data_IF_053276425591
#
_entry.id   IF_053276425591
#
_cell.length_a   1.000
_cell.length_b   1.000
_cell.length_c   1.000
_cell.angle_alpha   90.00
_cell.angle_beta   90.00
_cell.angle_gamma   90.00
#
_symmetry.space_group_name_H-M   'P 1'
#
loop_
_entity.id
_entity.type
_entity.pdbx_description
1 polymer ?
#
# COMPACT_ATOMS: atom_id res chain seq x y z
N UNK A 1 -22.53 -7.75 29.70
CA UNK A 1 -20.99 -7.24 29.93
C UNK A 1 -21.75 -5.51 29.46
N UNK A 2 -21.32 -4.29 29.78
CA UNK A 2 -21.51 -3.29 29.74
C UNK A 2 -20.46 -2.83 28.74
N UNK A 3 -20.29 -2.85 27.38
CA UNK A 3 -19.10 -2.66 26.35
C UNK A 3 -20.02 -0.85 26.34
N UNK A 4 -18.74 -0.24 25.92
CA UNK A 4 -18.98 1.31 25.59
C UNK A 4 -18.01 1.11 24.16
N UNK A 5 -19.42 1.73 23.11
CA UNK A 5 -18.81 2.16 21.56
C UNK A 5 -18.79 3.51 21.81
N UNK A 6 -17.96 4.04 20.79
CA UNK A 6 -17.19 5.71 20.96
C UNK A 6 -17.13 5.84 19.40
N UNK A 7 -17.86 6.70 18.35
CA UNK A 7 -17.60 6.40 17.10
C UNK A 7 -17.63 8.21 17.23
N UNK A 8 -16.94 8.54 16.11
CA UNK A 8 -16.57 9.96 15.99
C UNK A 8 -17.22 10.22 14.22
N UNK A 9 -18.41 10.76 14.33
CA UNK A 9 -19.24 10.73 12.48
C UNK A 9 -19.49 12.21 12.17
N UNK A 10 -19.66 12.61 11.23
CA UNK A 10 -20.20 13.33 10.28
C UNK A 10 -21.35 13.08 10.18
N UNK A 11 -21.95 14.61 11.27
CA UNK A 11 -23.57 14.08 11.16
C UNK A 11 -24.29 15.37 10.40
N UNK A 12 -23.86 16.42 9.55
CA UNK A 12 -24.36 16.92 8.85
C UNK A 12 -23.89 16.99 7.31
N UNK A 13 -24.55 17.04 6.26
CA UNK A 13 -24.06 17.70 4.90
C UNK A 13 -23.20 18.53 4.93
N UNK A 14 -22.07 18.70 4.46
CA UNK A 14 -21.39 19.74 3.84
C UNK A 14 -21.02 19.79 2.56
N UNK A 15 -20.62 21.04 2.28
CA UNK A 15 -19.89 21.30 0.36
C UNK A 15 -19.21 20.76 0.85
N UNK A 16 -17.83 21.07 1.37
CA UNK A 16 -16.40 20.89 1.22
C UNK A 16 -16.35 19.43 2.12
N UNK A 17 -17.02 18.76 2.81
CA UNK A 17 -17.20 16.80 2.83
C UNK A 17 -17.55 16.23 1.16
N UNK A 18 -18.69 16.82 1.11
CA UNK A 18 -18.85 15.81 -0.09
C UNK A 18 -17.76 16.35 -1.07
N UNK A 19 -17.13 17.74 -1.01
CA UNK A 19 -16.18 17.51 -2.52
C UNK A 19 -14.80 16.82 -1.79
N UNK A 20 -14.60 17.10 -0.47
CA UNK A 20 -13.17 16.26 -0.21
C UNK A 20 -13.14 14.91 -0.48
N UNK A 21 -14.35 14.23 0.06
CA UNK A 21 -14.70 12.60 0.28
C UNK A 21 -15.79 12.20 -0.82
N UNK A 22 -16.16 12.76 -1.22
CA UNK A 22 -17.16 11.97 -2.78
C UNK A 22 -16.60 11.75 -3.85
N UNK A 23 -15.27 11.90 -3.74
CA UNK A 23 -14.32 10.98 -4.65
C UNK A 23 -14.34 9.69 -4.17
N UNK A 24 -13.95 9.76 -3.27
CA UNK A 24 -13.30 8.44 -2.63
C UNK A 24 -14.17 6.83 -2.76
N UNK A 25 -13.61 5.95 -3.31
CA UNK A 25 -13.95 4.84 -3.58
C UNK A 25 -14.53 4.18 -2.14
N UNK A 26 -15.80 3.89 -2.78
CA UNK A 26 -16.23 3.30 -0.80
C UNK A 26 -17.53 4.19 -0.18
N UNK A 27 -17.31 6.23 -0.55
CA UNK A 27 -18.24 6.87 -0.10
C UNK A 27 -19.60 6.77 -0.30
N UNK A 28 -19.74 6.49 -1.64
CA UNK A 28 -21.12 6.57 -1.38
C UNK A 28 -21.93 4.69 -1.73
N UNK A 29 -21.05 3.83 -1.37
CA UNK A 29 -21.33 2.67 -1.65
C UNK A 29 -22.55 2.24 -0.61
N UNK A 30 -23.05 2.78 -0.22
CA UNK A 30 -24.48 2.63 1.20
C UNK A 30 -25.72 2.19 0.32
N UNK A 31 -26.58 0.82 1.34
CA UNK A 31 -27.94 0.24 0.49
C UNK A 31 -28.80 0.71 1.81
N UNK A 32 -28.46 1.80 2.40
CA UNK A 32 -29.47 2.05 3.93
C UNK A 32 -29.96 3.39 3.61
N UNK A 33 -30.12 4.19 2.30
CA UNK A 33 -30.48 5.41 1.53
C UNK A 33 -31.61 6.28 2.95
N UNK A 34 -32.52 4.93 2.90
CA UNK A 34 -33.85 5.37 3.71
C UNK A 34 -33.25 5.75 5.12
N UNK A 35 -32.55 5.46 6.03
CA UNK A 35 -31.66 5.91 6.97
C UNK A 35 -30.82 7.45 6.82
N UNK A 36 -30.32 7.46 5.56
CA UNK A 36 -29.29 8.53 5.56
C UNK A 36 -29.78 10.00 5.47
N UNK A 37 -28.96 10.65 5.29
CA UNK A 37 -29.19 12.15 4.95
C UNK A 37 -29.79 12.32 3.21
N UNK A 38 -30.49 13.01 3.10
CA UNK A 38 -30.68 12.84 1.53
C UNK A 38 -29.56 13.30 0.41
N UNK A 39 -29.05 12.68 -0.38
CA UNK A 39 -27.58 12.91 -1.16
C UNK A 39 -26.52 13.37 -0.43
N UNK A 40 -26.53 12.01 0.54
CA UNK A 40 -24.98 12.10 1.69
C UNK A 40 -25.27 11.07 2.33
N UNK A 41 -23.89 10.00 2.11
CA UNK A 41 -24.01 8.82 2.98
C UNK A 41 -23.73 8.89 4.83
N UNK A 42 -24.30 10.39 4.98
CA UNK A 42 -24.31 10.59 6.64
C UNK A 42 -25.73 10.17 7.00
N UNK A 43 -25.77 9.57 8.39
CA UNK A 43 -26.74 9.86 9.13
C UNK A 43 -27.16 10.88 10.11
N UNK A 44 -28.06 11.35 10.10
CA UNK A 44 -28.58 12.22 11.10
C UNK A 44 -28.48 12.29 12.58
N UNK A 45 -27.87 12.76 13.84
CA UNK A 45 -28.01 12.36 15.50
C UNK A 45 -29.55 11.51 15.55
N UNK A 46 -30.49 12.20 15.12
CA UNK A 46 -31.44 11.27 15.69
C UNK A 46 -31.67 9.97 14.72
N UNK A 47 -31.32 9.42 13.33
CA UNK A 47 -30.97 8.04 12.80
C UNK A 47 -29.75 7.23 13.95
N UNK A 48 -28.63 8.40 14.21
CA UNK A 48 -27.94 6.98 14.63
C UNK A 48 -28.26 6.82 15.99
N UNK A 49 -28.96 7.83 16.65
CA UNK A 49 -29.26 7.00 17.99
C UNK A 49 -30.98 5.74 17.70
N UNK A 50 -31.80 6.42 16.71
CA UNK A 50 -32.11 5.22 16.43
C UNK A 50 -31.77 3.72 16.40
N UNK A 51 -30.76 3.50 15.29
CA UNK A 51 -29.77 2.62 14.74
C UNK A 51 -29.15 1.78 16.33
N UNK A 52 -28.61 2.46 17.01
CA UNK A 52 -27.90 2.50 17.98
C UNK A 52 -28.84 1.61 19.35
N UNK A 53 -29.68 1.59 19.31
CA UNK A 53 -31.16 1.63 20.08
C UNK A 53 -31.54 0.28 19.75
N UNK A 54 -31.69 0.07 18.24
CA UNK A 54 -31.94 -1.36 17.45
C UNK A 54 -31.16 -2.43 17.68
N UNK A 55 -30.03 -1.85 17.85
CA UNK A 55 -28.79 -2.51 17.46
C UNK A 55 -28.38 -2.66 19.28
N UNK A 56 -28.78 -2.73 20.04
CA UNK A 56 -28.71 -2.98 21.93
C UNK A 56 -27.84 -1.86 22.71
N UNK A 57 -28.00 -1.00 21.94
CA UNK A 57 -27.10 0.29 22.64
C UNK A 57 -28.46 1.35 23.37
N UNK A 58 -29.04 0.98 24.73
CA UNK A 58 -29.95 2.07 25.19
C UNK A 58 -29.89 3.25 25.08
N UNK A 59 -28.57 2.97 25.68
CA UNK A 59 -28.22 4.53 26.07
C UNK A 59 -26.97 5.34 25.24
N UNK A 60 -27.33 6.11 24.93
CA UNK A 60 -26.73 6.78 23.46
C UNK A 60 -26.91 8.23 24.40
N UNK A 61 -25.73 8.75 24.37
CA UNK A 61 -24.80 9.95 24.89
C UNK A 61 -23.91 11.02 24.05
N UNK A 62 -24.01 12.07 23.88
CA UNK A 62 -23.21 13.07 22.91
C UNK A 62 -22.82 13.80 23.47
N UNK A 63 -21.39 13.64 24.30
CA UNK A 63 -20.97 14.11 25.26
C UNK A 63 -20.17 15.64 24.44
N UNK A 64 -20.30 15.91 23.35
CA UNK A 64 -19.70 17.08 22.47
C UNK A 64 -20.86 17.89 22.09
N UNK A 65 -22.04 18.03 22.39
CA UNK A 65 -23.72 18.76 22.18
C UNK A 65 -23.45 20.17 21.66
N UNK A 66 -22.48 20.73 22.23
CA UNK A 66 -22.05 22.46 22.23
C UNK A 66 -21.60 21.83 20.54
N UNK A 67 -20.80 21.28 19.87
CA UNK A 67 -20.12 21.47 18.75
C UNK A 67 -20.96 20.70 17.49
N UNK A 68 -21.93 20.54 17.54
CA UNK A 68 -23.68 19.76 16.60
C UNK A 68 -23.57 20.26 15.68
N UNK A 69 -23.06 22.04 15.55
CA UNK A 69 -22.94 23.38 14.39
C UNK A 69 -21.83 22.90 13.40
N UNK A 70 -20.61 22.37 14.02
CA UNK A 70 -19.56 22.09 13.44
C UNK A 70 -20.04 20.70 12.49
N UNK A 71 -20.73 20.34 12.95
CA UNK A 71 -21.30 18.92 11.77
C UNK A 71 -20.27 17.66 11.98
N UNK A 72 -19.86 18.07 13.00
CA UNK A 72 -18.99 16.53 13.36
C UNK A 72 -19.60 16.21 15.29
N UNK A 73 -19.81 14.85 15.50
CA UNK A 73 -19.65 14.68 16.70
C UNK A 73 -19.31 13.79 17.29
N UNK A 74 -19.31 13.32 18.24
CA UNK A 74 -18.88 11.81 19.67
C UNK A 74 -19.91 11.57 19.99
N UNK A 75 -19.93 10.43 19.48
CA UNK A 75 -21.36 9.48 20.05
C UNK A 75 -20.78 8.10 21.02
N UNK A 76 -21.60 8.25 22.17
CA UNK A 76 -20.82 7.37 23.39
C UNK A 76 -22.50 6.37 23.48
N UNK A 77 -21.95 5.00 23.14
CA UNK A 77 -23.38 3.84 23.60
C UNK A 77 -23.37 3.25 24.11
N UNK A 78 -23.64 2.55 25.26
CA UNK A 78 -23.43 1.43 26.15
C UNK A 78 -24.47 0.59 25.92
N UNK A 79 -23.69 -0.93 25.35
CA UNK A 79 -24.20 -1.81 25.27
C UNK A 79 -25.23 -2.45 26.42
N UNK A 80 -26.21 -3.06 25.91
CA UNK A 80 -27.28 -3.55 27.06
C UNK A 80 -26.77 -5.55 27.43
N UNK A 81 -25.14 -5.72 26.54
CA UNK A 81 -24.69 -6.66 26.82
C UNK A 81 -25.05 -8.20 25.96
N UNK A 82 -26.16 -7.78 24.95
CA UNK A 82 -27.15 -9.13 24.37
C UNK A 82 -26.31 -8.76 22.58
N UNK A 83 -25.57 -9.83 21.74
CA UNK A 83 -25.37 -10.07 20.64
C UNK A 83 -26.84 -10.10 20.05
N UNK A 84 -27.10 -9.16 19.45
CA UNK A 84 -28.03 -9.76 18.11
C UNK A 84 -27.49 -10.60 16.97
N UNK A 85 -27.68 -11.99 16.87
CA UNK A 85 -27.66 -12.28 15.65
C UNK A 85 -28.51 -12.01 14.82
N UNK A 86 -28.71 -11.53 14.07
CA UNK A 86 -29.37 -11.43 12.74
C UNK A 86 -29.20 -12.74 11.66
N UNK A 87 -30.12 -13.47 12.09
CA UNK A 87 -30.32 -14.24 11.21
C UNK A 87 -30.99 -13.96 9.69
N UNK A 88 -29.70 -13.77 9.20
CA UNK A 88 -29.96 -13.27 7.72
C UNK A 88 -28.38 -14.64 6.79
N UNK A 89 -28.99 -15.49 6.49
CA UNK A 89 -28.11 -16.57 5.37
C UNK A 89 -26.77 -16.93 5.51
N UNK A 90 -26.97 -17.82 6.88
CA UNK A 90 -26.17 -18.84 6.58
C UNK A 90 -26.44 -20.08 6.37
N UNK A 91 -27.64 -20.20 5.63
CA UNK A 91 -28.11 -21.64 5.49
C UNK A 91 -28.63 -21.80 4.12
N UNK A 92 -28.46 -20.91 3.33
CA UNK A 92 -28.54 -21.10 1.45
C UNK A 92 -27.33 -21.40 0.63
N UNK A 93 -26.30 -21.72 1.16
CA UNK A 93 -25.08 -22.30 0.17
C UNK A 93 -24.83 -23.80 0.57
N UNK A 94 -25.23 -24.55 1.22
CA UNK A 94 -24.82 -26.15 1.32
C UNK A 94 -26.28 -26.78 0.55
N UNK A 95 -26.44 -27.17 -0.48
CA UNK A 95 -27.08 -27.93 -1.06
C UNK A 95 -27.90 -27.63 -2.19
N UNK A 96 -26.66 -26.86 -3.79
CA UNK A 96 -27.62 -27.06 -4.79
C UNK A 96 -27.34 -27.86 -5.39
N UNK A 97 -27.57 -29.44 -5.38
CA UNK A 97 -27.29 -30.75 -6.24
C UNK A 97 -27.23 -30.26 -7.68
N UNK A 98 -26.05 -30.93 -8.21
CA UNK A 98 -25.64 -31.20 -9.15
C UNK A 98 -26.71 -31.43 -10.51
N UNK A 99 -26.47 -29.67 -11.45
CA UNK A 99 -27.20 -29.39 -12.92
C UNK A 99 -26.06 -29.71 -13.42
N UNK A 100 -26.45 -30.66 -14.43
CA UNK A 100 -24.75 -30.77 -15.63
C UNK A 100 -25.10 -29.84 -16.79
N UNK A 101 -24.62 -28.87 -17.24
CA UNK A 101 -24.83 -28.29 -18.53
C UNK A 101 -23.64 -28.85 -19.26
N UNK A 102 -23.46 -28.93 -20.52
CA UNK A 102 -22.14 -30.05 -21.32
C UNK A 102 -20.92 -29.08 -21.37
N UNK A 103 -20.19 -29.59 -21.70
CA UNK A 103 -19.01 -29.01 -21.65
C UNK A 103 -18.29 -29.95 -23.23
N UNK A 104 -17.78 -29.23 -24.51
CA UNK A 104 -17.06 -30.21 -25.32
C UNK A 104 -15.45 -30.23 -25.51
N UNK A 105 -14.91 -31.07 -24.76
CA UNK A 105 -13.42 -31.02 -25.33
C UNK A 105 -13.04 -31.40 -26.58
N UNK A 106 -12.26 -30.70 -27.41
CA UNK A 106 -11.35 -31.26 -28.35
C UNK A 106 -9.92 -31.41 -28.08
N UNK A 107 -9.25 -32.54 -27.95
CA UNK A 107 -7.88 -32.89 -28.10
C UNK A 107 -7.69 -33.86 -29.69
N UNK A 108 -6.99 -33.92 -30.24
CA UNK A 108 -5.14 -33.68 -30.03
C UNK A 108 -5.28 -33.72 -31.64
N UNK A 109 -3.87 -33.19 -32.00
CA UNK A 109 -3.17 -33.71 -33.04
C UNK A 109 -2.11 -32.12 -33.69
N UNK A 110 -1.30 -32.07 -33.57
CA UNK A 110 -0.27 -31.27 -34.82
C UNK A 110 1.20 -30.62 -34.17
N UNK A 111 2.06 -32.02 -34.35
CA UNK A 111 3.56 -30.74 -34.35
C UNK A 111 4.05 -30.00 -35.25
N UNK A 112 4.17 -28.69 -34.58
CA UNK A 112 4.87 -27.70 -34.80
C UNK A 112 4.99 -26.33 -34.24
N UNK A 113 6.12 -25.94 -34.14
CA UNK A 113 6.20 -24.69 -34.29
C UNK A 113 6.61 -24.36 -32.15
N UNK A 114 7.94 -24.02 -31.89
CA UNK A 114 8.36 -23.68 -30.76
C UNK A 114 8.52 -22.19 -30.57
N UNK A 115 8.18 -21.10 -31.74
CA UNK A 115 8.36 -20.11 -31.81
C UNK A 115 8.29 -18.64 -31.76
N UNK A 116 6.29 -19.15 -31.25
CA UNK A 116 5.32 -17.91 -30.84
C UNK A 116 5.33 -17.00 -29.62
N UNK A 117 5.43 -17.48 -28.28
CA UNK A 117 5.60 -16.87 -27.07
C UNK A 117 6.92 -15.83 -27.40
N UNK A 118 7.75 -15.78 -27.31
CA UNK A 118 9.06 -14.87 -27.55
C UNK A 118 8.71 -13.58 -28.85
N UNK A 119 8.18 -14.19 -30.14
CA UNK A 119 7.84 -12.92 -31.15
C UNK A 119 6.89 -12.37 -31.19
N UNK A 120 5.61 -12.89 -29.48
CA UNK A 120 4.43 -12.00 -29.25
C UNK A 120 5.30 -11.16 -28.21
N UNK A 121 5.77 -11.60 -27.31
CA UNK A 121 6.40 -10.04 -26.38
C UNK A 121 7.40 -9.26 -26.80
N UNK A 122 8.18 -9.56 -27.87
CA UNK A 122 9.36 -8.83 -29.53
C UNK A 122 7.87 -7.60 -29.34
N UNK A 123 7.15 -7.55 -30.19
CA UNK A 123 5.97 -7.23 -31.16
C UNK A 123 5.29 -6.06 -29.62
N UNK A 124 4.77 -6.30 -28.60
CA UNK A 124 4.84 -5.72 -27.50
C UNK A 124 5.67 -4.54 -26.96
N UNK A 125 6.81 -5.07 -26.61
CA UNK A 125 7.82 -4.57 -26.52
C UNK A 125 8.20 -3.49 -27.89
N UNK A 126 8.00 -3.83 -28.92
CA UNK A 126 8.28 -2.79 -30.70
C UNK A 126 7.25 -1.73 -30.21
N UNK A 127 6.53 -2.09 -29.96
CA UNK A 127 4.99 -1.48 -30.10
C UNK A 127 4.96 -0.17 -29.01
N UNK A 128 5.54 -0.58 -27.69
CA UNK A 128 5.74 0.39 -26.61
C UNK A 128 6.88 1.72 -26.43
N UNK A 129 8.00 1.06 -27.40
CA UNK A 129 9.20 1.42 -27.85
C UNK A 129 8.80 2.54 -28.97
N UNK A 130 8.29 2.24 -30.00
CA UNK A 130 7.62 3.12 -31.26
C UNK A 130 6.68 3.95 -30.45
N UNK A 131 5.90 3.93 -29.66
CA UNK A 131 4.86 5.02 -28.87
C UNK A 131 5.80 6.11 -28.02
N UNK A 132 6.86 5.55 -26.96
CA UNK A 132 8.07 6.05 -26.32
C UNK A 132 8.54 6.85 -27.29
N UNK A 133 9.29 6.85 -28.10
CA UNK A 133 10.04 7.33 -29.49
C UNK A 133 9.31 8.53 -29.81
N UNK A 134 8.26 8.03 -30.28
CA UNK A 134 7.27 9.37 -30.75
C UNK A 134 6.76 10.36 -29.50
N UNK A 135 6.67 9.99 -28.72
CA UNK A 135 6.08 10.84 -27.43
C UNK A 135 7.61 11.72 -27.37
N UNK A 136 8.61 11.04 -27.18
CA UNK A 136 9.70 11.73 -26.46
C UNK A 136 10.49 12.69 -27.82
N UNK A 137 10.57 11.95 -28.70
CA UNK A 137 11.16 12.50 -29.69
C UNK A 137 12.59 11.97 -29.70
N UNK A 138 13.01 11.15 -29.24
CA UNK A 138 14.26 10.57 -29.24
C UNK A 138 14.48 9.17 -29.72
N UNK A 139 15.43 8.45 -30.49
CA UNK A 139 15.68 7.74 -31.10
C UNK A 139 15.19 6.30 -30.49
N UNK A 140 14.97 5.21 -30.74
CA UNK A 140 14.61 4.14 -30.51
C UNK A 140 15.66 3.30 -29.63
N UNK A 141 16.80 3.36 -29.99
CA UNK A 141 18.23 2.79 -29.82
C UNK A 141 18.90 3.58 -28.56
N UNK A 142 17.96 4.87 -28.33
CA UNK A 142 18.46 5.53 -26.94
C UNK A 142 17.59 5.48 -25.60
N UNK A 143 16.54 4.31 -25.54
CA UNK A 143 15.79 3.82 -24.49
C UNK A 143 15.76 2.53 -24.51
N UNK A 144 16.44 2.44 -22.92
CA UNK A 144 16.57 1.17 -22.41
C UNK A 144 15.21 0.12 -21.51
N UNK A 145 14.83 -0.91 -21.66
CA UNK A 145 14.31 -1.16 -21.28
C UNK A 145 13.57 -1.58 -20.31
N UNK A 146 14.14 -1.22 -18.95
CA UNK A 146 14.23 -1.55 -17.36
C UNK A 146 14.34 -0.33 -16.61
N UNK A 147 14.86 0.89 -17.44
CA UNK A 147 14.51 1.97 -16.93
C UNK A 147 13.11 2.34 -16.57
N UNK A 148 13.14 3.43 -15.73
CA UNK A 148 11.51 4.21 -15.39
C UNK A 148 11.61 5.17 -16.08
N UNK A 149 10.00 5.21 -16.82
CA UNK A 149 9.78 6.21 -17.95
C UNK A 149 9.79 7.88 -17.14
N UNK A 150 9.65 8.26 -16.08
CA UNK A 150 10.37 9.16 -14.87
C UNK A 150 11.82 9.84 -15.45
N UNK A 151 12.06 8.69 -15.41
CA UNK A 151 14.07 9.71 -15.57
C UNK A 151 13.42 9.96 -17.18
N UNK A 152 13.19 9.30 -18.18
CA UNK A 152 12.79 9.80 -19.48
C UNK A 152 12.08 11.20 -19.79
N UNK A 153 11.88 11.77 -18.56
CA UNK A 153 10.74 13.05 -18.39
C UNK A 153 9.12 12.92 -18.67
N UNK A 154 8.78 11.32 -18.45
CA UNK A 154 7.36 11.51 -18.66
C UNK A 154 7.01 11.59 -17.54
N UNK A 155 6.21 12.78 -17.52
CA UNK A 155 5.11 13.54 -16.79
C UNK A 155 3.55 13.15 -16.70
N UNK A 156 2.90 13.71 -16.16
CA UNK A 156 1.27 13.71 -16.14
C UNK A 156 0.64 14.48 -17.52
N UNK A 157 1.16 14.89 -18.14
CA UNK A 157 0.65 15.27 -19.45
C UNK A 157 1.29 14.54 -20.53
N UNK A 158 2.81 14.41 -20.50
CA UNK A 158 3.12 13.29 -21.40
C UNK A 158 2.78 11.81 -21.53
N UNK A 159 2.55 11.57 -20.05
CA UNK A 159 1.74 10.49 -20.10
C UNK A 159 0.53 9.60 -20.78
N UNK A 160 -0.05 10.88 -20.81
CA UNK A 160 -1.46 10.88 -21.46
C UNK A 160 -1.39 10.50 -22.89
N UNK A 161 -0.30 11.26 -23.36
CA UNK A 161 0.11 11.02 -25.23
C UNK A 161 0.93 9.66 -25.40
N UNK A 162 1.30 9.35 -24.41
CA UNK A 162 2.40 8.37 -24.31
C UNK A 162 0.95 6.93 -24.59
N UNK A 163 0.41 7.26 -23.03
CA UNK A 163 -0.58 5.83 -23.28
C UNK A 163 -1.84 5.83 -24.48
N UNK A 164 -2.11 7.12 -24.83
CA UNK A 164 -2.62 7.25 -26.11
C UNK A 164 -2.14 6.15 -27.32
N UNK A 165 -0.79 6.78 -27.61
CA UNK A 165 -0.08 6.00 -28.60
C UNK A 165 -0.22 4.26 -28.56
N UNK A 166 0.31 4.14 -27.09
CA UNK A 166 0.33 2.70 -26.81
C UNK A 166 -0.91 1.97 -27.48
N UNK A 167 -2.04 2.50 -26.89
CA UNK A 167 -3.52 1.90 -26.88
C UNK A 167 -3.60 2.08 -28.58
N UNK A 168 -2.97 2.76 -29.16
CA UNK A 168 -3.69 2.97 -30.97
C UNK A 168 -2.80 2.10 -31.26
N UNK A 169 -1.29 1.61 -30.77
CA UNK A 169 -0.37 0.87 -31.45
C UNK A 169 -0.68 -0.61 -31.49
N UNK A 170 -1.44 -0.97 -30.17
CA UNK A 170 -1.41 -2.20 -29.93
C UNK A 170 -3.11 -2.85 -29.78
N UNK A 171 -3.97 -1.55 -29.76
CA UNK A 171 -5.66 -1.84 -30.14
C UNK A 171 -5.92 -2.49 -28.79
N UNK A 172 -5.56 -1.74 -27.58
CA UNK A 172 -6.02 -1.81 -26.23
C UNK A 172 -6.27 -0.02 -25.94
N UNK A 173 -6.84 -0.84 -24.61
CA UNK A 173 -7.29 0.36 -23.64
C UNK A 173 -7.47 0.42 -22.30
N UNK A 174 -6.20 1.28 -21.93
CA UNK A 174 -5.32 1.68 -20.83
C UNK A 174 -5.80 2.86 -20.13
N UNK A 175 -5.57 3.08 -19.09
CA UNK A 175 -5.42 4.28 -18.31
C UNK A 175 -4.34 5.14 -18.38
N UNK A 176 -4.15 6.26 -18.57
CA UNK A 176 -2.62 6.78 -17.53
C UNK A 176 -2.38 6.53 -16.17
N UNK A 177 -3.00 5.60 -15.70
CA UNK A 177 -2.21 5.71 -14.13
C UNK A 177 -1.47 4.15 -14.33
N UNK A 178 -1.56 3.76 -14.87
CA UNK A 178 -0.62 2.00 -15.12
C UNK A 178 0.82 2.36 -15.73
N UNK A 179 1.11 3.47 -15.87
CA UNK A 179 2.56 4.18 -16.43
C UNK A 179 2.85 4.39 -15.08
N UNK A 180 2.64 5.06 -14.32
CA UNK A 180 2.95 4.90 -12.58
C UNK A 180 3.05 3.44 -11.65
N UNK A 181 2.09 2.54 -12.21
CA UNK A 181 2.42 1.83 -11.68
C UNK A 181 3.15 0.56 -12.64
N UNK A 182 3.88 0.61 -13.83
CA UNK A 182 4.04 -0.33 -14.40
C UNK A 182 5.64 0.80 -15.49
N UNK A 183 6.63 1.08 -14.71
CA UNK A 183 7.02 2.07 -14.69
C UNK A 183 8.46 2.38 -16.13
N UNK A 184 8.19 0.49 -16.28
CA UNK A 184 9.35 0.87 -17.83
C UNK A 184 8.78 -0.49 -18.62
N UNK A 185 9.48 0.23 -19.90
CA UNK A 185 8.97 -0.93 -20.98
C UNK A 185 8.68 -1.96 -20.77
N UNK A 186 9.74 -2.99 -19.89
CA UNK A 186 9.80 -4.57 -19.76
C UNK A 186 8.44 -4.63 -19.02
N UNK A 187 8.07 -3.53 -17.68
CA UNK A 187 6.91 -3.93 -16.92
C UNK A 187 5.95 -3.66 -17.37
N UNK A 188 5.94 -2.68 -18.22
CA UNK A 188 4.48 -2.60 -19.14
C UNK A 188 4.42 -3.68 -19.98
N UNK A 189 5.05 -3.98 -20.75
CA UNK A 189 4.84 -5.55 -21.72
C UNK A 189 4.82 -6.54 -21.04
N UNK A 190 5.09 -6.82 -19.66
CA UNK A 190 4.35 -7.65 -18.96
C UNK A 190 3.14 -7.36 -18.20
N UNK A 191 2.67 -6.36 -18.07
CA UNK A 191 1.46 -6.01 -18.03
C UNK A 191 0.48 -6.62 -18.86
N UNK A 192 0.97 -5.65 -20.10
CA UNK A 192 -0.16 -5.73 -21.73
C UNK A 192 -0.12 -7.14 -21.81
N UNK A 193 0.75 -8.39 -21.76
CA UNK A 193 0.79 -9.62 -22.00
C UNK A 193 -0.14 -10.29 -20.96
N UNK A 194 -0.27 -10.32 -19.78
CA UNK A 194 -1.39 -10.59 -18.65
C UNK A 194 -2.43 -10.35 -18.80
N UNK A 195 -2.73 -8.95 -19.09
CA UNK A 195 -4.24 -8.24 -19.11
C UNK A 195 -4.62 -8.63 -20.46
N UNK A 196 -4.27 -8.03 -21.36
CA UNK A 196 -4.96 -8.00 -22.90
C UNK A 196 -4.08 -9.06 -23.58
N UNK A 197 -3.32 -9.65 -23.43
CA UNK A 197 -2.81 -10.95 -24.16
C UNK A 197 -3.31 -11.88 -24.59
N UNK A 198 -4.95 -12.31 -24.19
CA UNK A 198 -5.86 -12.78 -25.04
C UNK A 198 -6.85 -12.44 -26.19
N UNK A 199 -7.36 -10.93 -25.75
CA UNK A 199 -7.33 -9.83 -26.65
C UNK A 199 -6.59 -9.81 -28.29
N UNK A 200 -5.12 -9.30 -27.75
CA UNK A 200 -4.05 -9.11 -28.68
C UNK A 200 -4.15 -10.29 -29.38
N UNK A 201 -4.07 -11.83 -28.92
CA UNK A 201 -3.87 -12.81 -29.54
C UNK A 201 -5.00 -13.36 -30.57
N UNK A 202 -6.46 -12.21 -30.18
CA UNK A 202 -7.05 -12.67 -31.52
C UNK A 202 -7.22 -11.45 -32.88
N UNK A 203 -6.27 -10.71 -32.31
CA UNK A 203 -6.26 -9.93 -33.45
C UNK A 203 -4.76 -10.01 -34.31
N UNK A 204 -3.79 -11.17 -33.55
CA UNK A 204 -2.72 -11.99 -34.38
C UNK A 204 -3.53 -12.94 -34.81
N UNK A 205 -4.65 -14.03 -34.37
CA UNK A 205 -4.45 -14.89 -35.50
C UNK A 205 -5.63 -14.84 -37.07
N UNK A 206 -5.58 -13.26 -36.68
CA UNK A 206 -6.76 -12.98 -38.14
C UNK A 206 -5.92 -12.95 -39.99
N UNK A 207 -4.71 -12.95 -39.84
CA UNK A 207 -3.67 -13.19 -41.04
C UNK A 207 -3.22 -14.51 -40.98
N UNK A 208 -4.10 -15.43 -40.65
CA UNK A 208 -3.14 -16.68 -41.25
C UNK A 208 -4.52 -17.66 -41.16
N UNK A 209 -5.95 -17.54 -41.60
CA UNK A 209 -6.84 -18.06 -41.88
C UNK A 209 -6.57 -19.31 -42.76
N UNK A 210 -7.16 -19.62 -43.19
CA UNK A 210 -7.84 -21.32 -43.84
C UNK A 210 -7.04 -22.45 -43.09
N UNK A 211 -7.59 -23.31 -42.54
CA UNK A 211 -8.01 -24.82 -42.90
C UNK A 211 -8.56 -26.09 -41.96
N UNK A 212 -9.60 -26.99 -42.35
CA UNK A 212 -10.20 -27.82 -41.46
C UNK A 212 -10.66 -27.49 -40.12
N UNK A 213 -11.78 -27.70 -40.41
CA UNK A 213 -12.55 -28.51 -39.26
C UNK A 213 -12.99 -29.63 -38.87
N UNK A 214 -12.89 -30.07 -37.54
CA UNK A 214 -14.12 -31.28 -36.80
C UNK A 214 -12.82 -32.63 -36.73
N UNK A 215 -13.05 -32.85 -35.71
CA UNK A 215 -13.45 -34.25 -35.05
C UNK A 215 -13.05 -34.47 -33.48
N UNK A 216 -13.97 -35.07 -32.76
CA UNK A 216 -13.53 -35.32 -31.51
C UNK A 216 -12.74 -36.89 -31.18
N UNK A 217 -11.95 -37.03 -30.13
CA UNK A 217 -12.89 -38.28 -28.84
C UNK A 217 -11.49 -38.28 -28.03
N UNK A 218 -12.00 -38.00 -26.62
CA UNK A 218 -11.20 -38.67 -24.86
C UNK A 218 -10.78 -39.68 -25.26
N UNK A 219 -9.18 -39.65 -23.77
CA UNK A 219 -9.27 -40.75 -22.74
C UNK A 219 -8.31 -40.32 -22.18
N UNK A 220 -8.30 -39.43 -20.91
CA UNK A 220 -7.79 -40.07 -19.41
C UNK A 220 -6.32 -40.39 -19.08
N UNK A 221 -5.33 -39.45 -18.13
CA UNK A 221 -5.38 -39.73 -16.41
C UNK A 221 -4.48 -39.10 -16.57
N UNK A 222 -4.09 -38.18 -14.81
CA UNK A 222 -3.15 -37.76 -13.81
C UNK A 222 -3.96 -37.64 -12.73
N UNK A 223 -3.05 -38.40 -11.56
CA UNK A 223 -3.39 -38.04 -10.28
C UNK A 223 -3.13 -36.90 -9.52
N UNK A 224 -4.45 -36.43 -8.83
CA UNK A 224 -4.66 -35.72 -7.11
C UNK A 224 -3.70 -34.64 -6.49
N UNK A 225 -3.76 -33.84 -6.66
CA UNK A 225 -3.25 -32.80 -5.40
C UNK A 225 -4.68 -32.09 -4.30
N UNK A 226 -5.19 -32.72 -3.27
CA UNK A 226 -5.93 -31.93 -2.73
C UNK A 226 -5.72 -29.95 -2.63
N UNK A 227 -6.44 -29.20 -2.23
CA UNK A 227 -6.18 -28.25 -1.46
C UNK A 227 -6.07 -27.74 -0.14
N UNK A 228 -5.04 -27.07 0.67
CA UNK A 228 -5.25 -27.57 1.98
C UNK A 228 -6.42 -26.48 2.76
N UNK A 229 -6.84 -26.30 3.41
CA UNK A 229 -7.54 -25.45 4.37
C UNK A 229 -6.92 -23.95 5.12
N UNK A 230 -7.43 -22.87 5.04
CA UNK A 230 -6.88 -22.12 5.60
C UNK A 230 -6.99 -21.94 7.01
N UNK A 231 -5.61 -22.35 8.14
CA UNK A 231 -5.64 -22.50 9.46
C UNK A 231 -5.40 -21.43 10.05
N UNK A 232 -6.17 -20.25 10.39
CA UNK A 232 -6.43 -19.63 11.45
C UNK A 232 -5.46 -19.65 12.66
N UNK A 233 -4.53 -20.78 12.63
CA UNK A 233 -3.53 -20.60 13.47
C UNK A 233 -2.89 -19.22 14.18
N UNK A 234 -3.14 -18.88 15.56
CA UNK A 234 -2.30 -17.64 15.64
C UNK A 234 -1.07 -18.11 16.16
N UNK A 235 -0.47 -17.84 14.84
CA UNK A 235 1.15 -18.35 14.57
C UNK A 235 1.58 -16.92 15.51
N UNK A 236 2.91 -17.31 16.29
CA UNK A 236 3.75 -16.98 16.85
C UNK A 236 4.30 -15.80 15.83
N UNK A 237 4.56 -14.83 16.20
CA UNK A 237 5.23 -13.45 15.12
C UNK A 237 6.90 -14.10 15.11
N UNK A 238 7.68 -13.78 14.76
CA UNK A 238 8.93 -13.77 15.03
C UNK A 238 9.73 -12.70 14.62
N UNK A 239 10.55 -11.95 15.57
CA UNK A 239 11.72 -11.18 15.22
C UNK A 239 12.64 -11.56 14.91
N UNK A 240 13.08 -11.58 13.49
CA UNK A 240 14.30 -12.34 12.52
C UNK A 240 15.40 -11.52 12.06
N UNK A 241 15.19 -9.68 12.65
CA UNK A 241 16.33 -9.08 12.15
C UNK A 241 16.27 -7.39 13.30
N UNK A 242 17.36 -6.62 13.85
CA UNK A 242 17.01 -5.48 14.22
C UNK A 242 18.22 -4.68 13.73
N UNK A 243 18.06 -3.43 13.82
CA UNK A 243 19.07 -2.21 13.98
C UNK A 243 18.34 -0.65 14.11
N UNK A 244 19.10 -0.25 15.03
CA UNK A 244 19.14 0.66 15.66
C UNK A 244 20.00 1.60 16.23
N UNK A 245 19.85 2.94 16.03
CA UNK A 245 21.03 3.80 17.02
C UNK A 245 20.28 4.53 18.35
N UNK A 246 21.08 4.64 19.09
CA UNK A 246 21.22 5.40 20.52
C UNK A 246 22.34 6.28 20.92
N UNK A 247 21.79 6.93 22.09
CA UNK A 247 22.72 7.95 22.48
C UNK A 247 23.95 7.27 22.79
N UNK A 248 25.49 7.28 22.55
CA UNK A 248 26.18 7.05 23.18
C UNK A 248 26.66 5.32 22.56
N UNK A 249 25.95 4.79 21.38
CA UNK A 249 25.63 3.56 20.41
C UNK A 249 24.84 3.69 19.19
N UNK A 250 26.32 3.45 18.16
CA UNK A 250 26.24 3.40 17.16
C UNK A 250 25.27 2.06 16.39
N UNK A 251 24.97 1.12 17.26
CA UNK A 251 24.30 -0.27 16.75
C UNK A 251 23.43 -0.74 18.37
N UNK A 252 23.00 -2.18 17.83
CA UNK A 252 22.17 -2.66 18.97
C UNK A 252 23.24 -2.99 20.22
N UNK A 253 24.47 -3.36 19.49
CA UNK A 253 25.41 -4.58 20.07
C UNK A 253 26.68 -3.41 21.11
N UNK A 254 26.68 -2.18 20.28
CA UNK A 254 26.98 -0.59 21.10
C UNK A 254 26.15 -0.59 22.53
N UNK A 255 24.69 -0.67 22.12
CA UNK A 255 24.03 -0.30 22.60
C UNK A 255 23.39 -1.85 24.45
N UNK A 256 24.12 -2.45 23.40
CA UNK A 256 23.55 -3.92 24.65
C UNK A 256 25.40 -3.64 25.78
N UNK A 257 26.25 -3.39 25.13
CA UNK A 257 27.62 -3.53 26.29
C UNK A 257 26.94 -2.26 26.72
N UNK A 258 26.57 -1.21 26.54
CA UNK A 258 26.54 0.27 27.38
C UNK A 258 25.07 -0.01 28.33
N UNK A 259 24.13 -1.20 28.48
CA UNK A 259 23.20 -1.49 28.68
C UNK A 259 23.96 -2.32 30.14
N UNK A 260 24.66 -3.05 29.66
CA UNK A 260 25.96 -4.44 30.66
C UNK A 260 26.24 -3.62 32.07
N UNK A 261 27.19 -2.59 30.80
CA UNK A 261 27.79 -1.89 31.41
C UNK A 261 27.38 -0.92 32.83
N UNK A 262 25.79 -0.73 32.15
CA UNK A 262 25.35 0.96 33.18
C UNK A 262 25.63 2.09 33.13
N UNK A 263 26.30 2.42 31.88
CA UNK A 263 26.76 3.42 31.26
C UNK A 263 26.01 4.90 31.12
N UNK A 264 25.79 5.75 31.45
CA UNK A 264 25.09 7.03 31.46
C UNK A 264 25.51 7.65 30.18
N UNK A 265 24.47 8.21 29.22
CA UNK A 265 24.79 7.90 27.80
C UNK A 265 24.58 9.68 27.90
N UNK A 266 24.05 10.26 28.85
CA UNK A 266 23.19 11.55 28.90
C UNK A 266 24.36 12.46 28.46
N UNK A 267 24.69 13.46 27.94
CA UNK A 267 25.33 14.09 27.81
C UNK A 267 25.10 16.02 27.78
N UNK A 268 25.94 16.88 27.98
CA UNK A 268 25.68 18.24 27.58
C UNK A 268 24.99 18.83 26.48
N UNK A 269 23.94 18.89 26.15
CA UNK A 269 23.86 19.34 25.09
C UNK A 269 24.72 20.56 24.07
N UNK A 270 24.86 20.45 22.73
CA UNK A 270 25.74 21.50 21.82
C UNK A 270 25.02 22.68 22.20
N UNK A 271 25.79 23.68 22.10
CA UNK A 271 25.29 25.04 22.39
C UNK A 271 24.32 25.55 21.18
N UNK A 272 23.84 24.95 19.68
CA UNK A 272 23.01 24.98 18.96
C UNK A 272 21.23 24.12 19.32
N UNK A 273 21.44 23.49 20.45
CA UNK A 273 20.24 23.21 20.78
C UNK A 273 20.34 23.88 22.10
N UNK A 274 20.47 25.02 22.66
CA UNK A 274 20.59 25.43 23.78
C UNK A 274 20.33 27.17 23.56
N UNK A 275 19.06 27.21 23.29
CA UNK A 275 18.67 28.44 22.94
C UNK A 275 18.63 29.61 23.62
N UNK A 276 19.30 30.94 23.28
CA UNK A 276 19.80 31.49 24.61
C UNK A 276 18.81 32.59 24.96
N UNK A 277 17.62 32.83 24.14
CA UNK A 277 16.52 33.30 25.30
C UNK A 277 15.40 32.66 25.46
N UNK A 278 14.92 31.45 25.87
CA UNK A 278 14.26 30.55 26.07
C UNK A 278 14.79 30.42 27.92
N UNK A 279 13.48 30.72 28.38
CA UNK A 279 13.23 30.25 30.01
C UNK A 279 13.97 29.10 30.68
N UNK A 280 13.53 28.22 29.55
CA UNK A 280 13.98 27.20 29.82
C UNK A 280 14.92 26.61 28.82
N UNK A 281 15.87 26.56 28.95
CA UNK A 281 17.23 26.27 27.89
C UNK A 281 17.33 24.46 28.95
N UNK A 282 16.91 23.48 27.98
CA UNK A 282 17.13 21.98 28.32
C UNK A 282 19.16 22.07 28.51
N UNK A 283 19.74 21.55 29.21
CA UNK A 283 21.29 21.37 29.98
C UNK A 283 21.54 20.02 28.86
N UNK A 284 20.60 18.85 29.75
CA UNK A 284 21.52 17.49 29.24
C UNK A 284 20.19 16.92 28.40
N UNK A 285 20.72 16.38 27.75
CA UNK A 285 20.02 15.17 26.70
C UNK A 285 20.46 13.96 25.93
N UNK A 286 20.34 13.05 25.12
CA UNK A 286 20.86 11.89 24.51
C UNK A 286 20.47 12.37 23.32
N UNK A 287 21.95 12.63 22.65
CA UNK A 287 21.62 12.96 21.03
C UNK A 287 22.84 11.45 20.15
N UNK A 288 22.44 10.87 19.39
CA UNK A 288 22.62 10.39 18.23
C UNK A 288 23.71 11.31 17.30
N UNK A 289 25.11 10.50 17.25
CA UNK A 289 26.30 11.18 16.99
C UNK A 289 26.72 11.50 15.53
N UNK A 290 26.06 10.88 14.54
CA UNK A 290 25.62 10.56 13.49
C UNK A 290 24.39 10.85 12.56
N UNK A 291 23.59 11.66 13.94
CA UNK A 291 22.53 12.28 12.91
C UNK A 291 22.37 12.75 11.83
N UNK A 292 23.09 13.22 10.96
CA UNK A 292 23.47 14.35 9.95
C UNK A 292 23.94 13.47 8.72
N UNK A 293 24.41 12.59 9.29
CA UNK A 293 24.92 11.62 8.18
C UNK A 293 24.38 10.84 7.56
N UNK A 294 24.57 10.31 6.15
CA UNK A 294 23.50 9.65 4.89
C UNK A 294 24.28 9.74 3.56
N UNK A 295 24.27 8.05 3.01
CA UNK A 295 24.39 8.20 2.00
C UNK A 295 23.00 8.23 1.07
N UNK A 296 23.28 9.44 0.21
CA UNK A 296 22.21 9.84 -0.36
C UNK A 296 22.37 9.04 -1.72
N UNK A 297 23.42 8.36 -2.78
CA UNK A 297 23.71 8.05 -3.90
C UNK A 297 23.36 6.25 -3.62
N UNK A 298 22.89 5.98 -2.22
CA UNK A 298 22.65 4.19 -2.40
C UNK A 298 21.58 4.47 -2.64
N UNK A 299 21.15 5.40 -1.78
CA UNK A 299 19.28 4.99 -2.09
C UNK A 299 18.63 5.48 -3.00
N UNK A 300 19.44 6.34 -4.34
CA UNK A 300 19.44 6.99 -5.45
C UNK A 300 18.32 8.22 -5.03
N UNK A 301 18.81 8.96 -3.95
CA UNK A 301 18.38 10.12 -3.66
C UNK A 301 19.43 11.19 -4.16
N UNK A 302 19.35 12.34 -4.85
CA UNK A 302 20.27 13.83 -5.49
C UNK A 302 20.76 13.83 -3.94
N UNK A 303 21.74 15.01 -3.57
CA UNK A 303 22.13 15.30 -2.66
C UNK A 303 21.32 16.23 -1.93
N UNK A 304 21.07 17.39 -2.73
CA UNK A 304 20.59 18.35 -2.89
C UNK A 304 18.78 18.05 -2.35
N UNK A 305 18.42 16.92 -2.56
CA UNK A 305 17.32 16.35 -2.30
C UNK A 305 17.57 15.89 -0.74
N UNK A 306 18.76 15.24 -0.32
CA UNK A 306 18.84 14.87 1.19
C UNK A 306 19.28 16.12 1.90
N UNK A 307 19.62 16.83 1.77
CA UNK A 307 19.92 18.32 2.42
C UNK A 307 18.24 18.87 3.15
N UNK A 308 17.10 18.18 2.17
CA UNK A 308 15.92 18.76 2.16
C UNK A 308 15.18 17.68 3.09
N UNK A 309 15.77 16.69 3.35
CA UNK A 309 15.05 15.61 4.00
C UNK A 309 15.33 15.84 5.18
N UNK A 310 14.33 15.38 6.47
CA UNK A 310 13.64 15.35 7.67
C UNK A 310 14.83 14.06 8.09
N UNK A 311 15.77 14.54 9.22
CA UNK A 311 16.75 13.74 9.69
C UNK A 311 15.76 12.59 9.82
N UNK A 312 14.67 12.03 10.18
CA UNK A 312 13.90 11.10 10.61
C UNK A 312 13.93 9.90 9.16
N UNK A 313 13.54 10.64 8.28
CA UNK A 313 13.05 9.81 7.04
C UNK A 313 14.93 9.17 6.52
N UNK A 314 16.03 10.09 6.81
CA UNK A 314 17.31 9.35 6.41
C UNK A 314 17.58 8.36 6.94
N UNK A 315 17.51 8.60 8.48
CA UNK A 315 17.75 7.26 9.80
C UNK A 315 16.72 6.17 9.47
N UNK A 316 15.27 5.75 9.23
CA UNK A 316 14.69 5.12 9.09
C UNK A 316 15.05 4.42 7.61
N UNK A 317 15.60 4.95 6.55
CA UNK A 317 16.20 4.26 5.24
C UNK A 317 17.13 3.61 5.79
N UNK A 318 18.26 4.13 6.65
CA UNK A 318 19.44 3.16 6.88
C UNK A 318 19.54 2.36 7.45
N UNK A 319 18.44 2.12 8.66
CA UNK A 319 18.51 1.56 10.26
C UNK A 319 17.68 0.03 9.72
N UNK A 320 16.15 0.67 8.49
CA UNK A 320 15.78 -0.91 8.38
C UNK A 320 16.25 -1.67 7.08
N UNK A 321 17.13 -0.48 5.90
CA UNK A 321 18.10 -1.24 5.09
C UNK A 321 19.34 -2.33 5.74
N UNK A 322 19.48 -2.00 7.34
CA UNK A 322 20.90 -2.43 8.04
C UNK A 322 19.70 -3.61 8.57
N UNK A 323 18.41 -3.81 9.61
CA UNK A 323 17.74 -4.96 9.75
C UNK A 323 17.39 -5.56 8.85
N UNK A 324 17.17 -5.35 7.71
CA UNK A 324 16.89 -6.61 6.64
C UNK A 324 18.10 -7.08 6.55
N UNK A 325 19.47 -6.40 6.25
CA UNK A 325 20.69 -7.32 5.97
C UNK A 325 21.08 -8.35 7.80
N UNK A 326 20.72 -7.59 8.91
CA UNK A 326 20.71 -8.49 9.99
C UNK A 326 20.20 -9.75 10.02
N UNK A 327 18.49 -9.52 9.59
CA UNK A 327 17.89 -10.55 8.78
C UNK A 327 18.09 -11.80 8.46
N UNK A 328 19.22 -11.25 7.46
CA UNK A 328 20.14 -11.92 6.12
C UNK A 328 18.96 -11.88 4.98
N UNK A 329 18.09 -11.04 4.67
CA UNK A 329 17.68 -11.07 3.47
C UNK A 329 18.37 -10.21 2.78
N UNK A 330 18.66 -10.41 1.23
CA UNK A 330 18.28 -9.25 0.14
C UNK A 330 17.13 -8.45 0.35
N UNK A 331 17.47 -7.19 0.58
CA UNK A 331 16.33 -6.24 0.54
C UNK A 331 16.11 -5.88 -1.00
N UNK A 332 16.39 -6.00 -1.82
CA UNK A 332 15.96 -6.30 -3.39
C UNK A 332 14.91 -7.59 -3.40
N UNK A 333 15.03 -8.29 -3.37
CA UNK A 333 14.31 -9.48 -2.90
C UNK A 333 12.63 -9.63 -2.96
N UNK A 334 12.48 -8.66 -1.29
CA UNK A 334 11.14 -7.91 -0.74
C UNK A 334 10.28 -7.14 -2.45
N UNK A 335 11.38 -7.17 -3.10
CA UNK A 335 10.17 -6.45 -4.52
C UNK A 335 9.35 -6.66 -4.57
N UNK A 336 7.65 -6.05 -4.95
CA UNK A 336 6.22 -6.94 -5.51
C UNK A 336 6.01 -6.89 -4.23
N UNK A 337 6.76 -7.54 -2.98
CA UNK A 337 6.04 -8.62 -1.80
C UNK A 337 5.26 -7.76 -1.32
N UNK A 338 4.24 -8.72 -0.45
CA UNK A 338 3.34 -7.38 0.49
C UNK A 338 4.10 -7.80 1.96
N UNK A 339 4.59 -6.79 1.79
CA UNK A 339 5.83 -6.25 2.83
C UNK A 339 5.24 -4.90 3.48
N UNK A 340 5.04 -5.07 4.89
CA UNK A 340 4.72 -4.12 5.51
C UNK A 340 5.58 -2.83 6.25
N UNK A 341 5.42 -1.85 6.46
CA UNK A 341 5.83 -0.66 7.35
C UNK A 341 5.01 -0.20 8.04
N UNK A 342 5.19 -0.14 9.17
CA UNK A 342 4.58 0.33 10.47
C UNK A 342 5.36 1.39 11.18
N UNK A 343 5.56 2.53 11.61
CA UNK A 343 6.68 3.74 11.68
C UNK A 343 6.38 4.55 13.00
N UNK A 344 6.14 4.11 14.08
CA UNK A 344 5.85 4.96 15.41
C UNK A 344 7.02 6.41 14.99
N UNK A 345 6.42 7.93 14.71
CA UNK A 345 6.72 8.93 14.65
C UNK A 345 6.06 9.99 15.02
N UNK A 346 7.10 10.86 16.31
CA UNK A 346 6.00 12.25 16.61
C UNK A 346 6.68 12.83 15.30
N UNK A 347 6.07 14.32 15.40
CA UNK A 347 5.73 15.32 14.50
C UNK A 347 6.91 16.26 15.35
N UNK A 348 8.45 16.40 14.33
CA UNK A 348 9.56 16.75 14.76
C UNK A 348 9.51 18.37 14.52
N UNK A 349 8.62 18.99 13.68
CA UNK A 349 8.11 20.39 13.40
C UNK A 349 10.01 20.68 12.78
N UNK A 350 10.29 19.69 11.78
CA UNK A 350 11.47 20.21 10.72
C UNK A 350 10.59 21.24 9.86
N UNK A 351 10.86 21.78 9.04
CA UNK A 351 10.29 23.04 8.01
C UNK A 351 11.39 22.80 7.31
N UNK A 352 10.76 22.17 5.84
CA UNK A 352 12.05 22.98 4.51
C UNK A 352 10.75 23.08 3.51
N UNK A 353 10.78 23.55 2.66
CA UNK A 353 10.18 24.61 1.66
C UNK A 353 10.37 23.02 0.56
N UNK A 354 10.78 21.66 1.02
CA UNK A 354 10.29 20.32 0.05
C UNK A 354 9.20 19.67 0.63
N UNK A 355 7.91 20.19 0.30
CA UNK A 355 6.84 18.99 0.92
C UNK A 355 7.32 17.25 1.22
N UNK A 356 8.42 17.59 0.04
CA UNK A 356 8.24 15.82 0.29
C UNK A 356 10.09 15.56 1.27
N UNK A 357 10.41 16.09 1.32
CA UNK A 357 11.73 16.44 2.24
C UNK A 357 11.20 16.85 4.10
N UNK A 358 10.02 17.27 3.78
CA UNK A 358 9.50 17.86 5.36
C UNK A 358 8.29 16.86 6.00
N UNK A 359 7.57 16.48 4.91
CA UNK A 359 6.41 15.92 5.27
C UNK A 359 6.75 14.31 6.03
N UNK A 360 6.13 14.19 7.38
CA UNK A 360 5.77 13.04 8.25
C UNK A 360 5.65 11.62 7.71
N UNK A 361 4.64 11.70 6.85
CA UNK A 361 4.36 10.84 6.19
C UNK A 361 5.08 10.16 5.32
N UNK A 362 6.10 10.72 4.56
CA UNK A 362 7.19 10.41 3.80
C UNK A 362 7.77 9.54 4.37
N UNK A 363 8.40 9.38 5.51
CA UNK A 363 9.03 8.67 6.54
C UNK A 363 8.69 7.18 5.93
N UNK A 364 7.62 6.31 5.97
CA UNK A 364 6.79 5.52 5.87
C UNK A 364 7.32 5.00 4.27
N UNK A 365 6.51 5.92 3.29
CA UNK A 365 6.65 5.55 1.99
C UNK A 365 7.69 5.94 1.50
N UNK A 366 8.72 6.48 1.14
CA UNK A 366 9.83 6.43 1.05
C UNK A 366 10.50 4.84 0.64
N UNK A 367 10.48 4.06 1.58
CA UNK A 367 11.34 2.88 1.81
C UNK A 367 10.58 1.85 1.26
N UNK A 368 9.01 1.78 1.48
CA UNK A 368 8.31 1.44 0.75
C UNK A 368 8.35 1.47 -0.60
N UNK A 369 8.87 2.63 -1.37
CA UNK A 369 8.93 3.23 -2.41
C UNK A 369 10.21 2.71 -3.30
N UNK A 370 11.15 2.93 -1.97
CA UNK A 370 12.74 2.77 -2.42
C UNK A 370 12.68 0.97 -2.63
N UNK A 371 11.90 0.03 -1.78
CA UNK A 371 12.42 -1.15 -2.07
C UNK A 371 11.02 -1.65 -3.08
N UNK A 372 10.54 -1.54 -3.38
CA UNK A 372 9.31 -1.28 -4.02
C UNK A 372 8.09 -2.46 -3.22
N UNK A 373 7.68 -2.19 -2.47
CA UNK A 373 7.09 -3.11 -1.82
C UNK A 373 5.41 -2.66 -1.33
N UNK A 374 4.87 -3.58 -1.38
CA UNK A 374 3.06 -3.70 -2.05
C UNK A 374 2.23 -4.04 -0.43
N UNK A 375 2.97 -4.03 0.42
CA UNK A 375 2.14 -3.96 2.04
C UNK A 375 1.67 -2.16 2.25
N UNK A 376 1.13 -2.72 3.59
CA UNK A 376 0.60 -0.81 4.00
C UNK A 376 1.78 -0.53 4.86
N UNK A 377 1.94 1.14 4.10
CA UNK A 377 3.11 1.96 4.71
C UNK A 377 2.50 3.03 5.56
N UNK A 378 2.70 2.76 6.71
CA UNK A 378 1.56 3.62 7.79
C UNK A 378 3.13 4.41 8.65
N UNK A 379 2.73 5.57 9.15
CA UNK A 379 3.06 6.29 9.80
C UNK A 379 2.29 6.44 11.03
N UNK A 380 2.12 6.29 12.18
CA UNK A 380 1.51 5.98 13.74
C UNK A 380 2.16 6.81 14.56
N UNK A 381 1.37 7.97 15.13
CA UNK A 381 1.34 9.08 16.26
C UNK A 381 0.58 8.63 16.82
N UNK A 382 1.01 7.86 18.66
CA UNK A 382 0.22 8.19 19.72
C UNK A 382 0.89 8.60 20.97
N UNK A 383 2.35 9.27 20.61
CA UNK A 383 2.80 10.02 21.32
C UNK A 383 4.23 8.92 22.06
N UNK A 384 4.12 9.45 23.11
CA UNK A 384 5.26 7.95 23.47
C UNK A 384 4.85 6.52 23.41
N UNK A 385 3.95 6.40 22.99
CA UNK A 385 3.56 4.87 22.79
C UNK A 385 3.81 4.31 21.01
N UNK A 386 3.78 5.42 20.62
CA UNK A 386 3.68 5.08 19.11
C UNK A 386 4.67 3.94 18.54
N UNK A 387 5.75 3.18 18.81
CA UNK A 387 6.55 2.43 18.61
C UNK A 387 5.77 1.10 19.05
N UNK A 388 5.45 1.05 20.36
CA UNK A 388 4.25 0.34 20.62
C UNK A 388 3.02 -0.16 19.93
N UNK A 389 2.25 0.83 19.57
CA UNK A 389 1.19 0.66 18.46
C UNK A 389 1.77 0.65 17.12
N UNK A 390 2.84 0.83 16.70
CA UNK A 390 3.22 0.55 15.49
C UNK A 390 3.68 -1.17 15.15
N UNK A 391 4.46 -1.31 16.40
CA UNK A 391 4.38 -2.99 16.17
C UNK A 391 3.63 -3.40 16.27
N UNK A 392 2.51 -3.33 17.17
CA UNK A 392 0.62 -4.04 17.53
C UNK A 392 0.36 -4.37 16.10
N UNK A 393 0.42 -2.77 15.42
CA UNK A 393 -0.53 -3.23 14.13
C UNK A 393 0.27 -3.83 13.26
N UNK A 394 1.40 -4.03 12.99
CA UNK A 394 2.31 -4.95 12.20
C UNK A 394 1.97 -6.47 12.59
N UNK A 395 1.63 -6.88 13.76
CA UNK A 395 1.64 -8.11 14.24
C UNK A 395 0.21 -8.14 14.00
N UNK A 396 -1.22 -7.69 13.82
CA UNK A 396 -2.40 -7.74 13.34
C UNK A 396 -2.35 -7.57 11.91
N UNK A 397 -1.54 -7.28 11.17
CA UNK A 397 -1.39 -7.07 9.79
C UNK A 397 -1.17 -8.50 9.03
N UNK A 398 0.40 -9.31 9.97
CA UNK A 398 0.84 -10.76 9.59
C UNK A 398 -0.62 -11.70 9.81
N UNK A 399 -1.31 -11.27 10.99
CA UNK A 399 -2.19 -11.82 11.49
C UNK A 399 -3.25 -12.10 10.64
N UNK A 400 -3.53 -11.11 10.02
CA UNK A 400 -4.51 -10.97 9.53
C UNK A 400 -4.40 -11.34 7.77
N UNK A 401 -2.93 -11.79 7.26
CA UNK A 401 -2.49 -12.16 6.35
C UNK A 401 -2.82 -10.86 5.20
N UNK A 402 -3.29 -9.78 5.81
CA UNK A 402 -2.76 -8.36 5.05
C UNK A 402 -1.08 -8.21 4.39
N UNK A 403 -0.61 -8.87 5.22
CA UNK A 403 0.48 -8.58 4.71
C UNK A 403 2.07 -9.81 4.94
N UNK A 404 2.92 -10.32 4.36
CA UNK A 404 3.43 -11.91 4.58
C UNK A 404 5.29 -11.27 5.35
N UNK A 405 5.31 -9.73 5.18
CA UNK A 405 6.52 -9.72 6.05
C UNK A 405 6.81 -8.48 6.73
#
# INVERSE_FOLDING_TARGET
CNGLLILNEGIQKTVLGALTFGLLDGWWRYEDEDLRIPGSPLLSPDSWQRVLEQEGFPVVLYPARSAIDLGQQIIVAESDGWIRQTDRVYLQLGRVGNAVLPTIDITDGGQNSIAHPTLFREHVIDGILKALSLSLKIPKDSIENDQPFSDYGIDSILGTAFVKQVNEALGVAMNTAIIFDHTSVERLADYVLATYGKELSAGFQQQADDTVARASRIAINAPDAAPAEPQTTSASIAIIGMSGQFPGAKDVDAFWQNLVAGKDCIAELPAHYRDNDAKQAYRWGGILEDRDCFDPLFFNISPREAESMNPHQRLILQESWKALEDAGYNPKCLAGEQACLYIGAEPTGYFHESFTGSSDATIASRLSYFLNLKGPAIVVNTGCSSSGVAIHLACESLRHAESNV
#
